data_IF_174287549064
#
_entry.id   IF_174287549064
#
_cell.length_a   1.000
_cell.length_b   1.000
_cell.length_c   1.000
_cell.angle_alpha   90.00
_cell.angle_beta   90.00
_cell.angle_gamma   90.00
#
_symmetry.space_group_name_H-M   'P 1'
#
loop_
_entity.id
_entity.type
_entity.pdbx_description
1 polymer ?
#
# COMPACT_ATOMS: atom_id res chain seq x y z
N UNK A 1 -11.31 6.69 12.38
CA UNK A 1 -10.00 6.07 12.55
C UNK A 1 -8.83 6.85 12.26
N UNK A 2 -7.89 6.67 13.39
CA UNK A 2 -6.82 7.87 12.86
C UNK A 2 -6.02 7.57 11.96
N UNK A 3 -5.13 8.52 11.64
CA UNK A 3 -4.16 8.01 10.60
C UNK A 3 -2.80 6.84 10.68
N UNK A 4 -2.94 6.86 12.25
CA UNK A 4 -2.13 5.41 12.68
C UNK A 4 -2.45 4.48 12.80
N UNK A 5 -3.92 4.51 12.75
CA UNK A 5 -4.82 2.86 13.38
C UNK A 5 -4.96 2.53 11.79
N UNK A 6 -4.93 3.71 10.51
CA UNK A 6 -5.14 2.91 8.81
C UNK A 6 -3.98 2.35 8.68
N UNK A 7 -2.91 2.73 8.68
CA UNK A 7 -1.52 1.98 8.48
C UNK A 7 -0.78 0.91 9.11
N UNK A 8 -1.41 0.68 10.86
CA UNK A 8 -1.19 -0.53 11.40
C UNK A 8 -1.64 -2.10 11.12
N UNK A 9 -3.03 -1.65 10.05
CA UNK A 9 -3.00 -3.06 9.52
C UNK A 9 -2.59 -3.41 8.22
N UNK A 10 -1.54 -4.79 8.23
CA UNK A 10 -0.92 -5.36 7.49
C UNK A 10 -1.39 -4.93 5.53
N UNK A 11 -2.49 -4.99 5.64
CA UNK A 11 -3.11 -5.65 4.29
C UNK A 11 -2.86 -3.74 3.53
N UNK A 12 -3.20 -2.91 4.69
CA UNK A 12 -3.40 -1.45 4.09
C UNK A 12 -2.48 -1.31 3.71
N UNK A 13 -1.17 -1.55 4.65
CA UNK A 13 0.21 -1.12 4.28
C UNK A 13 0.85 -1.65 2.87
N UNK A 14 0.16 -2.95 2.62
CA UNK A 14 0.76 -3.83 1.99
C UNK A 14 0.55 -2.93 0.46
N UNK A 15 -1.30 -2.84 0.19
CA UNK A 15 -2.14 -2.19 -1.00
C UNK A 15 -1.01 -0.74 -0.81
N UNK A 16 -0.49 0.30 0.11
CA UNK A 16 0.50 1.40 -0.04
C UNK A 16 1.63 0.83 -1.17
N UNK A 17 2.26 0.01 -0.40
CA UNK A 17 3.57 -0.56 -1.15
C UNK A 17 2.78 -0.57 -2.54
N UNK A 18 2.17 -1.66 -2.94
CA UNK A 18 1.14 -1.53 -3.88
C UNK A 18 1.51 -0.01 -5.31
N UNK A 19 0.67 0.54 -4.76
CA UNK A 19 0.51 1.69 -5.54
C UNK A 19 1.24 3.07 -5.14
N UNK A 20 2.61 2.70 -4.83
CA UNK A 20 3.87 3.65 -3.90
C UNK A 20 3.95 4.59 -5.00
N UNK A 21 4.42 4.26 -6.09
CA UNK A 21 4.67 4.30 -7.53
C UNK A 21 4.73 4.00 -8.77
N UNK A 22 3.13 3.52 -8.77
CA UNK A 22 2.39 3.11 -10.40
C UNK A 22 0.77 3.23 -10.02
N UNK A 23 -0.20 3.89 -10.37
CA UNK A 23 -1.55 3.65 -10.51
C UNK A 23 -2.03 1.92 -10.89
N UNK A 24 -2.78 1.44 -10.13
CA UNK A 24 -4.06 0.23 -10.71
C UNK A 24 -4.84 0.13 -10.00
N UNK A 25 -5.37 -0.43 -10.83
CA UNK A 25 -7.04 -0.98 -10.90
C UNK A 25 -7.53 -2.03 -9.07
N UNK A 26 -7.90 -1.61 -8.64
CA UNK A 26 -8.80 -2.42 -7.76
C UNK A 26 -8.66 -3.98 -8.01
N UNK A 27 -9.26 -4.40 -9.47
CA UNK A 27 -8.99 -6.02 -9.46
C UNK A 27 -7.68 -6.34 -9.79
N UNK A 28 -6.57 -5.76 -9.87
CA UNK A 28 -5.03 -6.17 -9.94
C UNK A 28 -4.39 -5.69 -8.89
N UNK A 29 -4.89 -4.80 -7.56
CA UNK A 29 -4.99 -5.03 -6.49
C UNK A 29 -5.06 -6.18 -5.61
N UNK A 30 -6.30 -6.73 -5.98
CA UNK A 30 -7.13 -7.86 -5.22
C UNK A 30 -6.12 -9.38 -5.58
N UNK A 31 -5.88 -9.16 -6.67
CA UNK A 31 -5.32 -10.67 -7.38
C UNK A 31 -3.90 -10.53 -6.85
N UNK A 32 -3.48 -9.64 -6.12
CA UNK A 32 -2.11 -9.82 -5.69
C UNK A 32 -2.36 -10.47 -4.11
N UNK A 33 -3.44 -10.35 -3.24
CA UNK A 33 -3.62 -10.68 -2.18
C UNK A 33 -4.42 -12.23 -2.16
N UNK A 34 -4.18 -13.08 -1.31
CA UNK A 34 -5.26 -14.38 -1.38
C UNK A 34 -6.56 -13.82 -0.09
N UNK A 35 -6.96 -12.74 -0.36
CA UNK A 35 -8.13 -12.00 0.08
C UNK A 35 -9.37 -11.90 -0.78
N UNK A 36 -11.05 -12.03 -0.27
CA UNK A 36 -11.68 -11.92 -1.21
C UNK A 36 -11.66 -10.49 -1.86
N UNK A 37 -12.28 -10.02 -3.22
CA UNK A 37 -12.33 -8.43 -3.87
C UNK A 37 -13.04 -7.66 -2.45
N UNK A 38 -14.11 -7.97 -2.42
CA UNK A 38 -14.89 -7.23 -1.45
C UNK A 38 -13.90 -6.50 0.04
N UNK A 39 -12.91 -7.55 0.41
CA UNK A 39 -12.25 -7.32 1.97
C UNK A 39 -10.85 -6.32 1.02
N UNK A 40 -10.39 -6.55 -0.30
CA UNK A 40 -9.47 -5.60 -0.96
C UNK A 40 -9.97 -4.34 -1.08
N UNK A 41 -11.85 -3.94 -1.28
CA UNK A 41 -12.55 -2.81 -1.54
C UNK A 41 -12.56 -2.38 -0.18
N UNK A 42 -12.71 -2.89 0.82
CA UNK A 42 -13.13 -2.35 1.97
C UNK A 42 -11.66 -1.45 2.22
N UNK A 43 -10.42 -1.87 2.38
CA UNK A 43 -9.13 -1.32 2.88
C UNK A 43 -8.64 -0.46 1.54
N UNK A 44 -9.46 -0.56 0.68
CA UNK A 44 -8.88 0.83 -0.43
C UNK A 44 -9.62 1.77 0.35
N UNK A 45 -11.17 1.36 0.67
CA UNK A 45 -12.08 2.40 1.06
C UNK A 45 -11.46 3.32 2.05
N UNK A 46 -11.13 2.53 2.92
CA UNK A 46 -10.37 2.96 4.07
C UNK A 46 -9.08 4.08 3.85
N UNK A 47 -8.13 3.47 3.26
CA UNK A 47 -7.24 4.52 2.58
C UNK A 47 -7.72 5.82 2.10
N UNK A 48 -8.68 5.31 1.24
CA UNK A 48 -9.14 6.64 0.49
C UNK A 48 -9.89 7.86 1.19
N UNK A 49 -10.88 7.47 2.09
CA UNK A 49 -11.36 8.35 3.14
C UNK A 49 -9.93 9.24 4.00
N UNK A 50 -9.10 8.05 4.28
CA UNK A 50 -7.64 9.02 4.91
C UNK A 50 -7.41 9.78 4.33
N UNK A 51 -7.59 9.88 2.91
CA UNK A 51 -6.68 10.49 2.10
C UNK A 51 -5.42 9.81 1.72
N UNK A 52 -4.97 8.98 1.92
CA UNK A 52 -3.59 8.05 1.39
C UNK A 52 -3.57 7.88 0.27
N UNK A 53 -4.36 7.74 -0.48
CA UNK A 53 -4.66 7.21 -1.94
C UNK A 53 -5.67 8.08 -3.04
N UNK A 54 -5.31 8.45 -3.63
CA UNK A 54 -6.47 9.07 -5.09
C UNK A 54 -6.96 8.03 -6.25
N UNK A 55 -7.80 8.33 -6.48
CA UNK A 55 -8.40 7.43 -7.11
C UNK A 55 -8.90 8.42 -8.54
N UNK A 56 -8.40 7.62 -9.67
CA UNK A 56 -8.69 8.25 -11.16
C UNK A 56 -9.55 7.76 -12.02
N UNK A 57 -10.89 7.52 -12.34
CA UNK A 57 -11.58 7.03 -13.25
C UNK A 57 -10.93 7.19 -14.73
N UNK A 58 -10.83 6.04 -15.11
CA UNK A 58 -9.97 5.76 -16.58
C UNK A 58 -11.27 4.74 -17.12
N UNK A 59 -11.98 4.72 -18.07
CA UNK A 59 -13.06 4.59 -18.47
C UNK A 59 -14.02 3.99 -17.51
N UNK A 60 -13.79 2.31 -17.37
CA UNK A 60 -14.91 1.90 -16.75
C UNK A 60 -14.23 1.58 -15.21
N UNK A 61 -12.98 1.51 -15.36
CA UNK A 61 -11.70 0.92 -14.22
C UNK A 61 -11.61 2.30 -13.10
N UNK A 62 -10.98 2.13 -12.07
CA UNK A 62 -10.85 3.23 -10.86
C UNK A 62 -9.33 2.82 -10.85
N UNK A 63 -8.53 3.32 -11.22
CA UNK A 63 -6.86 3.61 -10.85
C UNK A 63 -6.38 4.42 -9.37
N UNK A 64 -5.92 3.65 -8.34
CA UNK A 64 -5.71 3.90 -7.32
C UNK A 64 -4.24 4.40 -7.32
N UNK A 65 -3.96 5.11 -6.46
CA UNK A 65 -2.25 5.92 -6.36
C UNK A 65 -2.13 6.79 -5.02
N UNK A 66 -1.04 5.98 -4.31
CA UNK A 66 -0.64 6.70 -3.20
C UNK A 66 -0.57 7.92 -3.30
N UNK A 67 -0.68 9.06 -2.36
CA UNK A 67 -0.82 10.38 -1.52
C UNK A 67 0.31 10.47 -0.92
N UNK A 68 1.59 10.86 -1.03
CA UNK A 68 2.82 10.45 -0.75
C UNK A 68 2.78 11.80 0.40
N UNK A 69 2.14 12.64 -0.32
CA UNK A 69 2.56 14.18 0.97
C UNK A 69 1.03 13.98 1.96
N UNK A 70 -0.18 13.39 1.59
CA UNK A 70 -1.24 13.39 2.62
C UNK A 70 -0.36 12.45 3.27
N UNK A 71 0.20 11.35 3.82
CA UNK A 71 0.70 10.63 4.37
C UNK A 71 1.55 10.94 6.11
N UNK A 72 2.72 12.36 5.53
CA UNK A 72 3.07 13.05 6.47
C UNK A 72 4.29 12.90 6.70
N UNK A 73 4.28 12.30 7.85
CA UNK A 73 5.75 11.64 9.24
C UNK A 73 5.33 10.34 9.02
N UNK A 74 4.11 9.56 8.77
CA UNK A 74 4.02 8.26 8.46
C UNK A 74 4.89 7.93 7.00
N UNK A 75 5.27 8.44 5.93
CA UNK A 75 6.00 8.35 4.90
C UNK A 75 7.41 7.72 5.35
N UNK A 76 8.19 8.67 5.65
CA UNK A 76 9.09 7.79 5.98
C UNK A 76 9.57 6.67 6.68
N UNK A 77 8.80 6.53 7.92
CA UNK A 77 8.03 5.67 8.55
C UNK A 77 7.91 4.09 7.77
N UNK A 78 7.18 4.78 6.77
CA UNK A 78 7.20 3.38 6.00
C UNK A 78 7.78 2.92 5.30
N UNK A 79 8.66 3.86 4.70
CA UNK A 79 10.00 3.81 3.71
C UNK A 79 11.08 2.87 4.50
N UNK A 80 11.56 3.73 5.50
CA UNK A 80 12.38 2.83 6.33
C UNK A 80 11.83 1.36 7.12
N UNK A 81 10.46 0.77 7.49
CA UNK A 81 10.00 -0.40 7.65
C UNK A 81 10.50 -1.07 6.06
N UNK A 82 10.16 -0.72 4.66
CA UNK A 82 10.14 -1.84 3.60
C UNK A 82 11.59 -2.06 3.50
N UNK A 83 12.50 -0.53 3.53
CA UNK A 83 14.39 -0.93 3.48
C UNK A 83 14.75 -2.03 3.82
N UNK A 84 14.33 -1.78 5.73
CA UNK A 84 14.80 -2.80 6.83
C UNK A 84 14.26 -4.36 6.67
N UNK A 85 12.91 -4.27 5.57
CA UNK A 85 13.07 -6.13 5.59
C UNK A 85 14.04 -6.48 4.35
N UNK A 86 14.10 -5.06 3.06
CA UNK A 86 15.18 -5.48 2.22
C UNK A 86 16.24 -5.89 2.32
N UNK A 87 16.78 -4.70 3.22
CA UNK A 87 18.28 -5.04 3.90
C UNK A 87 18.67 -5.94 4.57
N UNK A 88 17.37 -7.16 5.32
CA UNK A 88 17.76 -8.35 5.99
C UNK A 88 17.98 -9.34 5.10
N UNK A 89 17.16 -9.07 3.81
CA UNK A 89 17.12 -10.29 2.86
C UNK A 89 18.50 -10.22 1.94
N UNK A 90 19.17 -9.34 2.04
CA UNK A 90 20.00 -8.60 1.22
C UNK A 90 21.40 -9.56 2.05
N UNK A 91 21.31 -9.08 3.94
CA UNK A 91 22.52 -9.90 4.73
C UNK A 91 22.01 -11.04 4.72
N UNK A 92 21.18 -12.02 4.17
CA UNK A 92 20.65 -13.34 4.90
C UNK A 92 21.27 -13.89 3.18
N UNK A 93 21.44 -13.14 2.61
CA UNK A 93 21.97 -13.76 0.96
C UNK A 93 23.53 -13.48 0.74
N UNK A 94 23.79 -12.99 1.26
CA UNK A 94 25.39 -12.41 1.56
C UNK A 94 26.01 -13.40 2.38
N UNK A 95 25.48 -13.61 3.46
CA UNK A 95 25.45 -14.94 4.32
C UNK A 95 25.91 -16.30 3.65
N UNK A 96 24.99 -16.66 2.43
CA UNK A 96 24.61 -17.67 2.21
C UNK A 96 25.63 -17.77 1.15
N UNK A 97 26.52 -16.77 0.57
CA UNK A 97 27.24 -16.40 -0.45
C UNK A 97 28.78 -17.30 -0.13
#
# INVERSE_FOLDING_TARGET
MDALQVVAEPRRRAILRLVWDRELAAGDIAARFDVSFPAVSQHLGVLRDAGFVSVRRHGRTRLYKVDRKALGPLRPMLERMWNEKLDRLVALIEEEA
#
